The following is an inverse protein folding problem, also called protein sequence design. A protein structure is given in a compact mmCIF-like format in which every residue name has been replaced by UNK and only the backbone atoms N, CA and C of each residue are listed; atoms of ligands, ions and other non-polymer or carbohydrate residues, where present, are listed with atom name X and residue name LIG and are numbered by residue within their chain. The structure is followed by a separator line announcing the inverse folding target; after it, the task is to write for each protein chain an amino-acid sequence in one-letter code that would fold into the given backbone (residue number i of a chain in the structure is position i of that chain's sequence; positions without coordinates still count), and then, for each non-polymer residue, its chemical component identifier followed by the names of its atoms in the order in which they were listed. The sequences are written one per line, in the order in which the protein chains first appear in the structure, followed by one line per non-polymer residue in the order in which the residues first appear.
data_IF_136239654825
#
_entry.id   IF_136239654825
#
_cell.length_a   1.000
_cell.length_b   1.000
_cell.length_c   1.000
_cell.angle_alpha   90.00
_cell.angle_beta   90.00
_cell.angle_gamma   90.00
#
_symmetry.space_group_name_H-M   'P 1'
#
loop_
_entity.id
_entity.type
_entity.pdbx_description
1 polymer ?
#
# COMPACT_ATOMS: atom_id res chain seq x y z
N UNK A 1 56.23 19.55 21.77
CA UNK A 1 57.40 19.64 22.73
C UNK A 1 57.79 18.07 22.58
N UNK A 2 58.96 17.25 21.51
CA UNK A 2 59.66 18.32 21.57
C UNK A 2 60.26 17.10 19.82
N UNK A 3 59.96 17.24 18.79
CA UNK A 3 61.94 17.15 18.02
C UNK A 3 62.01 16.44 17.33
N UNK A 4 62.74 16.70 16.37
CA UNK A 4 62.53 16.13 14.91
C UNK A 4 63.99 15.12 14.85
N UNK A 5 63.79 13.94 14.03
CA UNK A 5 65.24 13.71 14.01
C UNK A 5 65.17 13.07 12.27
N UNK A 6 66.39 14.13 11.61
CA UNK A 6 66.65 13.87 10.23
C UNK A 6 67.17 12.67 10.11
N UNK A 7 66.59 11.90 9.53
CA UNK A 7 67.46 10.16 8.57
C UNK A 7 67.41 10.50 7.16
N UNK A 8 68.45 11.50 6.54
CA UNK A 8 69.37 11.48 5.99
C UNK A 8 69.00 10.21 4.60
N UNK A 9 68.22 10.62 3.55
CA UNK A 9 68.12 9.90 2.14
C UNK A 9 69.12 9.00 1.46
N UNK A 10 68.41 7.47 1.41
CA UNK A 10 68.71 7.13 0.48
C UNK A 10 68.31 7.14 -0.86
N UNK A 11 68.88 7.67 -1.93
CA UNK A 11 68.42 8.04 -2.81
C UNK A 11 68.88 6.45 -3.62
N UNK A 12 68.07 5.48 -4.17
CA UNK A 12 67.81 4.19 -4.76
C UNK A 12 67.83 4.94 -6.79
N UNK A 13 69.30 5.02 -6.86
CA UNK A 13 69.97 5.28 -8.18
C UNK A 13 69.89 4.07 -9.11
N UNK A 14 68.90 3.66 -10.08
CA UNK A 14 68.83 2.57 -10.57
C UNK A 14 67.42 2.99 -11.86
N UNK A 15 68.60 3.41 -13.08
CA UNK A 15 68.12 2.97 -14.35
C UNK A 15 67.10 3.48 -15.13
N UNK A 16 67.28 4.03 -15.67
CA UNK A 16 65.99 4.84 -16.80
C UNK A 16 66.46 4.01 -17.94
N UNK A 17 65.47 3.11 -17.81
CA UNK A 17 65.19 2.16 -19.47
C UNK A 17 64.09 2.70 -19.97
N UNK A 18 63.82 3.18 -20.40
CA UNK A 18 62.81 3.41 -21.45
C UNK A 18 62.55 2.37 -22.38
N UNK A 19 61.29 1.70 -22.12
CA UNK A 19 60.78 0.74 -23.20
C UNK A 19 59.24 1.89 -23.42
N UNK A 20 58.86 2.36 -24.14
CA UNK A 20 58.21 2.73 -25.02
C UNK A 20 57.05 1.40 -25.53
N UNK A 21 55.91 1.29 -25.03
CA UNK A 21 55.29 0.74 -25.42
C UNK A 21 53.72 0.20 -24.60
N UNK A 22 53.37 1.89 -24.94
CA UNK A 22 51.90 2.03 -23.65
C UNK A 22 51.02 2.84 -24.52
N UNK A 23 50.63 2.67 -25.58
CA UNK A 23 49.57 3.15 -26.35
C UNK A 23 48.74 1.89 -27.15
N UNK A 24 48.37 1.10 -25.91
CA UNK A 24 47.21 0.13 -26.49
C UNK A 24 46.04 -0.03 -25.37
N UNK A 25 46.72 0.09 -24.30
CA UNK A 25 45.86 -0.43 -23.47
C UNK A 25 44.72 0.39 -22.70
N UNK A 26 44.79 2.06 -23.13
CA UNK A 26 43.73 3.22 -23.01
C UNK A 26 42.56 2.89 -23.78
N UNK A 27 42.60 2.57 -24.40
CA UNK A 27 41.58 2.52 -25.84
C UNK A 27 40.20 0.90 -25.20
N UNK A 28 41.26 0.01 -24.86
CA UNK A 28 40.67 -1.84 -24.38
C UNK A 28 39.54 -0.76 -23.28
N UNK A 29 40.05 -0.21 -22.41
CA UNK A 29 39.85 0.50 -21.23
C UNK A 29 38.48 1.24 -21.25
N UNK A 30 38.60 2.35 -22.05
CA UNK A 30 37.84 3.23 -22.14
C UNK A 30 36.33 2.60 -22.56
N UNK A 31 36.53 1.30 -24.06
CA UNK A 31 35.49 0.96 -24.36
C UNK A 31 34.83 0.17 -22.90
N UNK A 32 35.64 -0.69 -22.19
CA UNK A 32 34.78 -1.74 -21.35
C UNK A 32 33.99 -0.68 -20.22
N UNK A 33 34.84 0.43 -19.91
CA UNK A 33 34.45 1.29 -19.17
C UNK A 33 32.87 1.98 -19.33
N UNK A 34 32.65 2.17 -20.77
CA UNK A 34 31.42 2.96 -21.66
C UNK A 34 30.48 1.79 -21.83
N UNK A 35 31.28 0.52 -21.48
CA UNK A 35 30.38 -0.16 -21.98
C UNK A 35 29.55 -0.97 -20.58
N UNK A 36 29.96 -0.92 -19.28
CA UNK A 36 29.88 -1.24 -18.20
C UNK A 36 28.92 -0.08 -17.47
N UNK A 37 29.09 1.43 -17.67
CA UNK A 37 27.80 2.36 -18.05
C UNK A 37 26.92 2.24 -19.00
N UNK A 38 27.06 2.12 -19.96
CA UNK A 38 25.78 1.68 -20.94
C UNK A 38 24.67 0.79 -20.16
N UNK A 39 25.21 -0.76 -19.69
CA UNK A 39 24.77 -1.32 -18.94
C UNK A 39 24.28 -1.08 -17.77
N UNK A 40 24.73 -0.29 -17.13
CA UNK A 40 24.41 0.30 -15.65
C UNK A 40 23.00 1.31 -15.87
N UNK A 41 23.28 1.73 -17.22
CA UNK A 41 22.04 3.07 -17.11
C UNK A 41 20.67 2.14 -17.97
N UNK A 42 21.00 0.87 -18.39
CA UNK A 42 20.08 0.22 -18.90
C UNK A 42 19.06 -0.29 -17.62
N UNK A 43 20.10 -1.20 -16.54
CA UNK A 43 19.84 -1.65 -15.25
C UNK A 43 19.25 -0.18 -14.54
N UNK A 44 19.30 1.04 -14.51
CA UNK A 44 18.21 1.89 -13.89
C UNK A 44 17.15 2.55 -14.70
N UNK A 45 17.16 2.73 -15.97
CA UNK A 45 15.88 2.44 -16.79
C UNK A 45 15.24 1.28 -16.26
N UNK A 46 15.64 0.17 -16.05
CA UNK A 46 14.77 -1.23 -16.02
C UNK A 46 13.89 -0.91 -14.71
N UNK A 47 14.64 -0.56 -13.62
CA UNK A 47 14.35 -0.65 -12.32
C UNK A 47 13.38 0.95 -12.13
N UNK A 48 13.44 1.87 -12.77
CA UNK A 48 13.00 3.09 -12.59
C UNK A 48 11.40 2.92 -13.22
N UNK A 49 11.30 1.93 -14.34
CA UNK A 49 10.35 1.50 -14.97
C UNK A 49 9.07 0.44 -13.64
N UNK A 50 9.95 -0.66 -12.88
CA UNK A 50 9.25 -1.31 -11.97
C UNK A 50 9.11 -0.44 -10.88
N UNK A 51 9.84 0.26 -10.48
CA UNK A 51 9.45 1.66 -9.75
C UNK A 51 8.22 2.52 -9.85
N UNK A 52 8.05 2.41 -11.25
CA UNK A 52 7.07 3.07 -11.71
C UNK A 52 5.59 2.44 -11.49
N UNK A 53 5.76 1.47 -11.87
CA UNK A 53 4.61 0.21 -11.72
C UNK A 53 4.36 0.05 -10.44
N UNK A 54 4.92 0.25 -9.60
CA UNK A 54 4.49 -0.29 -8.55
C UNK A 54 4.02 0.74 -7.23
N UNK A 55 4.37 2.20 -8.15
CA UNK A 55 3.39 3.39 -7.60
C UNK A 55 2.36 3.41 -8.12
N UNK A 56 2.16 3.01 -9.37
CA UNK A 56 0.79 2.91 -10.17
C UNK A 56 -0.15 1.98 -9.02
N UNK A 57 0.38 0.83 -8.78
CA UNK A 57 -0.31 -0.45 -8.33
C UNK A 57 -0.65 0.67 -6.89
N UNK A 58 0.13 0.84 -6.47
CA UNK A 58 0.26 1.51 -4.38
C UNK A 58 -0.98 2.31 -5.24
N UNK A 59 -1.08 3.47 -6.02
CA UNK A 59 -2.00 4.23 -6.09
C UNK A 59 -3.65 3.72 -6.60
N UNK A 60 -3.59 2.66 -7.24
CA UNK A 60 -5.24 1.82 -7.64
C UNK A 60 -5.52 1.43 -5.98
N UNK A 61 -4.43 0.46 -5.16
CA UNK A 61 -5.21 -0.25 -3.78
C UNK A 61 -5.06 0.92 -3.00
N UNK A 62 -4.63 2.35 -2.63
CA UNK A 62 -5.27 3.51 -1.95
C UNK A 62 -6.72 3.75 -2.62
N UNK A 63 -6.59 4.18 -4.05
CA UNK A 63 -8.55 4.30 -4.47
C UNK A 63 -9.17 3.59 -3.84
N UNK A 64 -9.20 2.15 -4.40
CA UNK A 64 -10.05 0.93 -3.74
C UNK A 64 -10.27 1.04 -2.33
N UNK A 65 -8.98 1.08 -1.55
CA UNK A 65 -9.15 1.31 0.42
C UNK A 65 -10.29 2.44 0.20
N UNK A 66 -10.03 4.24 0.08
CA UNK A 66 -11.03 4.74 0.41
C UNK A 66 -12.31 4.54 -0.56
N UNK A 67 -12.47 3.87 -1.27
CA UNK A 67 -14.05 3.48 -2.13
C UNK A 67 -14.71 2.46 -0.86
N UNK A 68 -13.69 1.64 -0.86
CA UNK A 68 -14.20 0.63 0.13
C UNK A 68 -14.51 0.90 1.15
N UNK A 69 -14.01 1.69 2.48
CA UNK A 69 -14.15 2.92 2.97
C UNK A 69 -15.55 3.24 3.34
N UNK A 70 -15.40 4.16 2.49
CA UNK A 70 -17.09 4.96 2.16
C UNK A 70 -18.00 4.35 1.95
N UNK A 71 -18.05 3.19 1.26
CA UNK A 71 -18.87 2.11 1.30
C UNK A 71 -19.36 1.33 2.56
N UNK A 72 -18.33 1.12 3.31
CA UNK A 72 -18.39 0.53 4.72
C UNK A 72 -19.18 1.44 5.35
N UNK A 73 -18.99 2.63 5.69
CA UNK A 73 -19.45 3.71 6.50
C UNK A 73 -21.45 3.84 6.25
N UNK A 74 -21.42 3.67 4.70
CA UNK A 74 -22.44 4.07 4.19
C UNK A 74 -23.39 2.35 4.32
N UNK A 75 -22.89 1.97 4.80
CA UNK A 75 -23.49 0.16 4.85
C UNK A 75 -23.75 0.44 6.50
N UNK A 76 -23.23 0.88 7.45
CA UNK A 76 -23.08 1.41 8.69
C UNK A 76 -24.45 1.76 9.19
N UNK A 77 -24.34 3.79 8.40
CA UNK A 77 -25.27 4.02 8.49
C UNK A 77 -26.94 3.58 7.80
N UNK A 78 -26.73 2.62 7.12
CA UNK A 78 -28.34 1.88 6.56
C UNK A 78 -28.44 0.94 7.55
N UNK A 79 -27.52 0.03 7.93
CA UNK A 79 -28.14 -0.80 9.33
C UNK A 79 -28.29 -0.13 10.39
N UNK A 80 -28.08 1.18 10.79
CA UNK A 80 -28.75 1.83 12.07
C UNK A 80 -30.11 2.86 11.99
N UNK A 81 -30.05 3.11 10.61
CA UNK A 81 -31.74 3.27 10.15
C UNK A 81 -32.42 2.17 10.20
N UNK A 82 -32.39 1.08 9.59
CA UNK A 82 -32.91 -0.11 9.91
C UNK A 82 -33.23 -0.42 11.40
N UNK A 83 -31.67 -0.38 11.88
CA UNK A 83 -32.39 -0.40 13.62
C UNK A 83 -33.63 -0.04 14.45
N UNK A 84 -33.39 1.12 13.92
CA UNK A 84 -34.28 2.37 14.20
C UNK A 84 -35.54 2.07 13.76
N UNK A 85 -35.86 1.98 12.67
CA UNK A 85 -37.02 1.65 11.73
C UNK A 85 -37.54 0.44 12.37
N UNK A 86 -36.78 -0.43 12.91
CA UNK A 86 -37.48 -1.75 13.44
C UNK A 86 -37.98 -1.18 14.78
N UNK A 87 -37.41 -0.48 15.51
CA UNK A 87 -37.77 -0.37 17.32
C UNK A 87 -38.96 0.30 17.06
N UNK A 88 -39.12 1.17 15.96
CA UNK A 88 -40.10 2.15 15.51
C UNK A 88 -41.70 1.34 15.14
N UNK A 89 -41.67 0.32 14.25
CA UNK A 89 -42.54 -0.53 14.02
C UNK A 89 -42.97 -1.62 15.12
N UNK A 90 -41.88 -2.00 15.59
CA UNK A 90 -42.20 -2.94 17.01
C UNK A 90 -43.37 -2.30 18.06
N UNK A 91 -42.90 -0.65 18.49
CA UNK A 91 -43.40 -0.04 19.19
C UNK A 91 -45.25 0.23 18.23
N UNK A 92 -45.02 0.69 17.44
CA UNK A 92 -46.23 1.32 15.94
C UNK A 92 -47.33 -0.49 16.26
N UNK A 93 -46.65 -1.44 16.08
CA UNK A 93 -47.24 -2.71 15.91
C UNK A 93 -47.52 -2.77 17.50
N UNK A 94 -47.32 -3.11 18.70
CA UNK A 94 -47.62 -3.31 20.01
C UNK A 94 -48.67 -2.62 20.07
N UNK A 95 -48.36 -1.23 20.16
CA UNK A 95 -49.81 -0.26 19.71
C UNK A 95 -51.41 -0.98 19.54
N UNK A 96 -50.82 -1.19 17.98
CA UNK A 96 -52.25 -1.65 17.09
C UNK A 96 -52.91 -3.02 17.81
N UNK A 97 -51.58 -3.64 18.05
CA UNK A 97 -52.03 -5.03 18.90
C UNK A 97 -52.99 -4.87 20.40
N UNK A 98 -52.45 -4.05 21.43
CA UNK A 98 -53.61 -3.29 22.54
C UNK A 98 -54.75 -2.75 21.87
N UNK A 99 -54.82 -2.06 21.01
CA UNK A 99 -55.92 -1.19 20.67
C UNK A 99 -57.26 -2.43 20.23
N UNK A 100 -56.58 -3.57 19.11
CA UNK A 100 -57.31 -4.61 18.72
C UNK A 100 -57.83 -5.65 19.88
N UNK A 101 -56.95 -6.00 20.95
CA UNK A 101 -57.43 -6.67 22.13
C UNK A 101 -58.35 -6.08 22.89
N UNK A 102 -57.83 -4.65 23.38
CA UNK A 102 -59.02 -3.89 23.90
C UNK A 102 -60.46 -3.59 23.24
N UNK A 103 -60.47 -3.53 22.53
CA UNK A 103 -62.25 -3.11 21.56
C UNK A 103 -62.18 -4.17 21.19
N UNK A 104 -63.45 -4.13 21.95
CA UNK A 104 -64.72 -5.32 21.46
C UNK A 104 -65.12 -5.72 20.17
N UNK A 105 -64.72 -4.47 19.49
CA UNK A 105 -65.18 -4.44 17.85
C UNK A 105 -64.27 -5.54 16.98
N UNK A 106 -63.02 -5.89 17.64
CA UNK A 106 -61.87 -6.35 17.06
C UNK A 106 -61.24 -7.77 17.59
N UNK A 107 -62.37 -8.24 18.73
CA UNK A 107 -62.14 -9.74 19.26
C UNK A 107 -62.99 -10.66 18.35
N UNK A 108 -62.00 -11.80 17.64
CA UNK A 108 -62.17 -12.65 16.96
C UNK A 108 -63.46 -13.52 17.53
N UNK A 109 -64.21 -13.90 16.82
CA UNK A 109 -65.36 -14.87 17.99
C UNK A 109 -64.73 -15.95 17.06
N UNK A 110 -63.77 -16.42 18.30
CA UNK A 110 -63.13 -18.02 18.75
C UNK A 110 -64.82 -18.51 18.90
N UNK A 111 -65.32 -18.92 18.12
CA UNK A 111 -66.70 -20.20 18.48
C UNK A 111 -65.65 -21.00 18.67
N UNK A 112 -65.55 -21.17 20.42
CA UNK A 112 -64.68 -22.62 20.84
C UNK A 112 -65.47 -23.66 19.93
N UNK A 113 -64.33 -24.22 19.38
CA UNK A 113 -63.75 -25.89 19.16
C UNK A 113 -64.21 -26.77 20.01
N UNK A 114 -65.05 -26.61 20.85
CA UNK A 114 -64.81 -27.99 22.63
C UNK A 114 -66.14 -28.24 22.51
N UNK A 115 -66.08 -29.79 21.71
CA UNK A 115 -66.76 -30.35 21.51
C UNK A 115 -66.23 -31.66 22.55
N UNK A 116 -66.77 -32.29 23.75
CA UNK A 116 -66.36 -33.07 24.35
C UNK A 116 -66.21 -34.99 23.67
#
# INVERSE_FOLDING_TARGET
MEEDDDSFTNISLADDSGHITDIQDSRADKIFSTMMNSDMDAIEAENQVELEEKTRLINQVLELQHTLEDLSARVDAVKEENLKLKSENQVLGQYIENLMSASSVFQTTDTKSKRK
#
